data_IF_018453419624
#
_entry.id   IF_018453419624
#
_cell.length_a   1.000
_cell.length_b   1.000
_cell.length_c   1.000
_cell.angle_alpha   90.00
_cell.angle_beta   90.00
_cell.angle_gamma   90.00
#
_symmetry.space_group_name_H-M   'P 1'
#
loop_
_entity.id
_entity.type
_entity.pdbx_description
1 polymer ?
#
# COMPACT_ATOMS: atom_id res chain seq x y z
N UNK A 1 86.74 4.14 -17.35
CA UNK A 1 87.20 5.94 -17.32
C UNK A 1 86.01 5.77 -16.61
N UNK A 2 86.83 7.24 -15.25
CA UNK A 2 86.08 7.59 -14.12
C UNK A 2 84.86 8.56 -14.68
N UNK A 3 83.65 8.65 -13.86
CA UNK A 3 83.60 10.10 -13.72
C UNK A 3 82.65 10.01 -12.20
N UNK A 4 83.03 11.04 -11.18
CA UNK A 4 82.18 11.64 -10.39
C UNK A 4 81.65 12.72 -10.14
N UNK A 5 80.65 13.20 -9.12
CA UNK A 5 80.10 14.37 -8.93
C UNK A 5 78.86 14.78 -9.42
N UNK A 6 78.06 15.17 -8.86
CA UNK A 6 77.35 15.73 -7.84
C UNK A 6 76.21 15.48 -7.25
N UNK A 7 75.83 15.85 -5.47
CA UNK A 7 74.99 16.09 -5.06
C UNK A 7 73.82 17.51 -5.40
N UNK A 8 72.73 17.23 -5.22
CA UNK A 8 71.72 18.07 -5.04
C UNK A 8 70.89 17.76 -4.53
N UNK A 9 70.60 18.00 -2.82
CA UNK A 9 69.53 17.72 -2.09
C UNK A 9 68.57 18.97 -2.17
N UNK A 10 67.09 18.33 -2.47
CA UNK A 10 66.02 19.49 -2.23
C UNK A 10 65.20 18.91 -1.21
N UNK A 11 65.27 19.81 -0.38
CA UNK A 11 63.83 19.60 0.92
C UNK A 11 62.79 20.03 0.14
N UNK A 12 61.49 19.11 0.46
CA UNK A 12 60.40 19.59 0.11
C UNK A 12 60.00 19.91 1.55
N UNK A 13 59.28 21.11 2.12
CA UNK A 13 58.94 21.69 3.21
C UNK A 13 56.97 20.91 2.68
N UNK A 14 56.60 20.37 4.24
CA UNK A 14 55.27 19.66 4.28
C UNK A 14 55.02 20.95 4.85
N UNK A 15 53.52 21.46 3.88
CA UNK A 15 52.70 22.38 4.29
C UNK A 15 51.65 21.32 4.74
N UNK A 16 51.25 21.88 5.95
CA UNK A 16 50.40 20.89 6.93
C UNK A 16 48.97 21.76 6.84
N UNK A 17 48.24 21.75 5.72
CA UNK A 17 46.72 21.80 5.66
C UNK A 17 45.91 21.61 6.20
N UNK A 18 45.65 22.28 7.28
CA UNK A 18 44.25 21.98 8.50
C UNK A 18 43.38 21.46 7.64
N UNK A 19 42.34 19.92 7.64
CA UNK A 19 41.03 20.41 7.28
C UNK A 19 40.35 21.38 8.03
N UNK A 20 39.94 22.19 7.44
CA UNK A 20 38.15 23.12 7.89
C UNK A 20 37.34 22.35 7.80
N UNK A 21 36.48 22.41 8.96
CA UNK A 21 35.35 21.33 9.00
C UNK A 21 34.51 21.83 7.77
N UNK A 22 34.03 20.93 7.49
CA UNK A 22 32.72 21.24 6.20
C UNK A 22 31.64 21.05 6.99
N UNK A 23 31.09 22.11 7.03
CA UNK A 23 29.72 22.31 7.53
C UNK A 23 28.71 21.38 7.23
N UNK A 24 28.16 21.00 8.02
CA UNK A 24 26.92 19.84 7.75
C UNK A 24 25.84 20.53 7.06
N UNK A 25 26.20 20.16 5.49
CA UNK A 25 25.05 20.40 4.46
C UNK A 25 24.42 19.63 4.86
N UNK A 26 22.74 20.04 5.77
CA UNK A 26 21.59 18.93 5.88
C UNK A 26 21.33 18.43 4.30
N UNK A 27 21.64 17.82 4.62
CA UNK A 27 21.07 16.46 3.31
C UNK A 27 19.81 16.44 3.17
N UNK A 28 18.79 17.63 2.75
CA UNK A 28 17.35 17.21 2.62
C UNK A 28 17.17 15.55 1.77
N UNK A 29 16.25 14.84 2.59
CA UNK A 29 16.02 13.73 1.79
C UNK A 29 15.60 13.71 0.63
N UNK A 30 16.39 13.75 -0.41
CA UNK A 30 15.65 13.43 -1.60
C UNK A 30 14.70 12.33 -2.06
N UNK A 31 12.92 12.77 -1.91
CA UNK A 31 12.13 12.36 -1.91
C UNK A 31 12.15 11.08 -3.49
N UNK A 32 12.85 10.41 -2.97
CA UNK A 32 12.62 8.94 -4.26
C UNK A 32 11.51 8.60 -4.88
N UNK A 33 11.33 8.93 -6.00
CA UNK A 33 10.33 8.74 -6.70
C UNK A 33 9.70 7.07 -6.71
N UNK A 34 8.77 7.08 -6.76
CA UNK A 34 7.84 5.63 -6.19
C UNK A 34 8.06 4.50 -6.72
N UNK A 35 8.33 3.55 -6.80
CA UNK A 35 8.46 2.11 -7.27
C UNK A 35 7.66 1.41 -7.70
N UNK A 36 7.85 0.89 -8.49
CA UNK A 36 6.52 -0.07 -8.89
C UNK A 36 7.17 -2.32 -9.15
N UNK A 37 5.95 -2.49 -8.57
CA UNK A 37 6.51 -3.81 -8.17
C UNK A 37 5.05 -4.68 -8.59
N UNK A 38 5.33 -5.76 -10.21
CA UNK A 38 4.75 -6.20 -10.59
C UNK A 38 3.96 -7.36 -9.76
N UNK A 39 2.87 -7.47 -9.89
CA UNK A 39 2.01 -8.79 -9.09
C UNK A 39 1.97 -9.70 -10.34
N UNK A 40 1.60 -10.99 -9.66
CA UNK A 40 1.33 -12.11 -10.81
C UNK A 40 0.35 -11.96 -11.69
N UNK A 41 -0.71 -11.53 -11.54
CA UNK A 41 -1.90 -10.81 -12.30
C UNK A 41 -1.28 -9.75 -13.24
N UNK A 42 -0.14 -9.56 -13.37
CA UNK A 42 0.52 -8.60 -14.01
C UNK A 42 0.18 -7.16 -14.11
N UNK A 43 -0.46 -6.87 -12.92
CA UNK A 43 -0.62 -5.67 -12.29
C UNK A 43 0.29 -5.06 -11.26
N UNK A 44 0.05 -3.85 -10.84
CA UNK A 44 1.60 -3.26 -10.28
C UNK A 44 1.02 -2.73 -8.77
N UNK A 45 1.43 -2.52 -7.97
CA UNK A 45 1.41 -1.91 -6.57
C UNK A 45 2.40 -0.91 -6.69
N UNK A 46 2.42 -0.29 -5.83
CA UNK A 46 3.27 1.49 -5.48
C UNK A 46 4.20 1.40 -4.09
N UNK A 47 5.39 1.42 -4.64
CA UNK A 47 6.12 1.40 -3.19
C UNK A 47 6.91 3.05 -3.03
N UNK A 48 6.36 3.65 -1.52
CA UNK A 48 6.90 4.52 -1.54
C UNK A 48 7.37 5.09 -0.04
N UNK A 49 8.13 6.01 0.51
CA UNK A 49 8.48 6.47 1.98
C UNK A 49 7.49 6.22 3.07
N UNK A 50 7.07 6.04 3.90
CA UNK A 50 5.92 5.42 4.65
C UNK A 50 5.88 7.08 5.09
N UNK A 51 4.29 7.87 5.31
CA UNK A 51 4.31 9.04 6.28
C UNK A 51 4.29 8.56 7.36
N UNK A 52 5.70 9.67 8.61
CA UNK A 52 4.96 9.55 10.21
C UNK A 52 3.89 10.62 10.14
N UNK A 53 2.86 9.79 10.64
CA UNK A 53 2.21 10.35 11.34
C UNK A 53 1.85 11.05 13.28
N UNK A 54 2.21 12.08 13.59
CA UNK A 54 2.77 12.00 15.21
C UNK A 54 1.95 10.92 15.98
N UNK A 55 2.30 10.36 16.91
CA UNK A 55 1.89 9.65 17.77
C UNK A 55 0.98 10.10 18.89
N UNK A 56 0.10 9.79 19.10
CA UNK A 56 -0.73 9.53 20.00
C UNK A 56 -0.51 8.86 21.33
N UNK A 57 -0.85 9.46 22.39
CA UNK A 57 -0.09 8.68 23.56
C UNK A 57 -0.63 7.90 24.23
N UNK A 58 -1.10 6.76 23.73
CA UNK A 58 -1.86 5.48 24.63
C UNK A 58 -1.26 4.41 23.51
N UNK A 59 -0.96 3.51 24.29
CA UNK A 59 0.06 2.34 24.20
C UNK A 59 -1.16 0.76 23.95
N UNK A 60 -1.73 1.23 23.15
CA UNK A 60 -2.45 -0.22 22.41
C UNK A 60 -1.68 -0.24 21.09
N UNK A 61 -1.48 -1.48 21.11
CA UNK A 61 -0.73 -2.14 19.69
C UNK A 61 -1.39 -2.79 18.86
N UNK A 62 -2.78 -3.19 18.81
CA UNK A 62 -3.12 -3.86 18.10
C UNK A 62 -4.57 -3.54 18.26
N UNK A 63 -5.04 -2.43 17.35
CA UNK A 63 -6.75 -2.63 17.07
C UNK A 63 -7.19 -1.68 15.82
N UNK A 64 -8.41 -1.41 15.22
CA UNK A 64 -8.85 0.11 14.34
C UNK A 64 -8.55 1.56 15.30
N UNK A 65 -7.71 2.05 14.64
CA UNK A 65 -7.22 3.12 15.08
C UNK A 65 -8.28 4.34 14.64
N UNK A 66 -8.69 4.12 13.04
CA UNK A 66 -9.81 5.38 12.34
C UNK A 66 -10.29 4.06 11.34
N UNK A 67 -11.67 5.05 11.07
CA UNK A 67 -12.57 4.21 9.84
C UNK A 67 -12.53 4.81 8.92
N UNK A 68 -12.56 4.44 7.69
CA UNK A 68 -12.76 5.36 6.50
C UNK A 68 -14.02 6.74 6.33
N UNK A 69 -14.15 7.45 5.47
CA UNK A 69 -15.06 8.31 5.36
C UNK A 69 -16.68 7.94 5.62
N UNK A 70 -17.33 8.81 6.00
CA UNK A 70 -19.13 8.13 5.91
C UNK A 70 -19.55 8.14 4.36
N UNK A 71 -18.94 8.71 3.42
CA UNK A 71 -19.64 8.09 1.73
C UNK A 71 -18.61 6.93 1.72
N UNK A 72 -17.99 6.35 2.21
CA UNK A 72 -17.27 5.18 2.10
C UNK A 72 -17.86 3.72 2.55
N UNK A 73 -19.25 3.84 2.75
CA UNK A 73 -20.07 2.26 3.48
C UNK A 73 -20.22 1.51 2.05
N UNK A 74 -19.43 0.48 2.42
CA UNK A 74 -19.58 -0.69 1.39
C UNK A 74 -19.62 -2.12 2.15
N UNK A 75 -20.89 -3.04 1.81
CA UNK A 75 -21.56 -3.90 2.18
C UNK A 75 -20.51 -5.44 2.19
N UNK A 76 -20.25 -5.93 3.45
CA UNK A 76 -19.35 -6.90 4.17
C UNK A 76 -18.86 -7.76 3.11
N UNK A 77 -20.67 -8.32 2.87
CA UNK A 77 -20.63 -9.35 1.73
C UNK A 77 -20.41 -8.64 0.21
N UNK A 78 -20.41 -9.97 -0.66
CA UNK A 78 -20.77 -9.67 -2.19
C UNK A 78 -22.38 -9.40 -2.84
N UNK A 79 -22.58 -8.42 -3.27
CA UNK A 79 -24.20 -7.94 -3.32
C UNK A 79 -24.58 -7.25 -4.56
N UNK A 80 -25.56 -6.72 -5.06
CA UNK A 80 -25.61 -6.39 -6.07
C UNK A 80 -26.07 -7.14 -7.26
N UNK A 81 -25.82 -6.92 -8.79
CA UNK A 81 -25.58 -7.17 -10.04
C UNK A 81 -24.64 -5.59 -10.93
N UNK A 82 -23.57 -6.22 -11.34
CA UNK A 82 -23.19 -5.37 -12.53
C UNK A 82 -22.67 -5.99 -13.77
N UNK A 83 -23.12 -6.19 -14.66
CA UNK A 83 -23.35 -6.90 -16.19
C UNK A 83 -22.88 -7.97 -16.06
N UNK A 84 -24.08 -8.54 -15.15
CA UNK A 84 -24.51 -10.06 -15.11
C UNK A 84 -23.10 -10.80 -14.00
N UNK A 85 -22.26 -9.59 -12.96
CA UNK A 85 -21.96 -10.35 -12.04
C UNK A 85 -22.16 -9.86 -10.93
N UNK A 86 -22.17 -10.82 -10.05
CA UNK A 86 -22.39 -10.01 -8.19
C UNK A 86 -20.90 -8.88 -7.93
N UNK A 87 -21.40 -7.85 -7.73
CA UNK A 87 -20.17 -7.14 -7.28
C UNK A 87 -19.90 -7.51 -5.77
N UNK A 88 -18.67 -7.08 -5.92
CA UNK A 88 -17.41 -7.87 -5.01
C UNK A 88 -17.84 -6.24 -3.74
N UNK A 89 -18.15 -7.11 -2.27
CA UNK A 89 -18.18 -6.67 -1.01
C UNK A 89 -16.90 -6.46 -0.57
N UNK A 90 -16.69 -6.08 0.54
CA UNK A 90 -15.06 -5.34 1.00
C UNK A 90 -14.55 -6.84 1.32
N UNK A 91 -14.91 -8.10 1.73
CA UNK A 91 -14.22 -9.30 2.19
C UNK A 91 -13.91 -9.72 0.64
N UNK A 92 -14.63 -9.64 -0.55
CA UNK A 92 -13.54 -10.24 -1.81
C UNK A 92 -12.68 -8.94 -1.77
N UNK A 93 -12.54 -7.69 -1.90
CA UNK A 93 -11.43 -6.79 -2.39
C UNK A 93 -10.87 -7.22 -1.47
N UNK A 94 -10.79 -7.43 -0.08
CA UNK A 94 -9.80 -7.81 0.79
C UNK A 94 -8.50 -8.98 0.37
N UNK A 95 -9.53 -10.22 0.38
CA UNK A 95 -9.16 -11.72 -0.11
C UNK A 95 -8.38 -11.19 -1.26
N UNK A 96 -8.58 -10.06 -2.50
CA UNK A 96 -7.71 -10.04 -3.45
C UNK A 96 -6.66 -9.35 -3.03
N UNK A 97 -6.82 -8.65 -2.32
CA UNK A 97 -5.65 -7.59 -2.36
C UNK A 97 -4.47 -8.04 -1.26
N UNK A 98 -4.98 -8.98 -0.51
CA UNK A 98 -3.88 -9.71 0.06
C UNK A 98 -3.37 -11.13 -0.22
N UNK A 99 -3.88 -11.43 -1.11
CA UNK A 99 -3.86 -12.32 -2.04
C UNK A 99 -2.55 -12.04 -2.95
N UNK A 100 -2.93 -10.70 -4.02
CA UNK A 100 -1.97 -10.49 -4.39
C UNK A 100 -0.23 -9.93 -3.90
N UNK A 101 -1.17 -9.22 -2.60
CA UNK A 101 0.31 -8.89 -2.30
C UNK A 101 1.54 -9.98 -1.54
N UNK A 102 0.26 -11.24 -1.29
CA UNK A 102 1.27 -12.50 -0.67
C UNK A 102 2.34 -13.14 -1.93
N UNK A 103 1.32 -12.95 -3.11
CA UNK A 103 2.61 -13.37 -4.56
C UNK A 103 2.72 -12.01 -5.61
N UNK A 104 4.17 -12.05 -5.19
CA UNK A 104 4.66 -10.64 -5.48
C UNK A 104 5.44 -11.31 -7.14
N UNK A 105 5.67 -10.80 -8.37
CA UNK A 105 6.64 -11.46 -8.97
C UNK A 105 7.78 -10.93 -8.30
N UNK A 106 9.36 -11.51 -8.50
CA UNK A 106 10.68 -11.18 -8.43
C UNK A 106 11.09 -11.08 -9.39
N UNK A 107 12.31 -10.32 -9.71
CA UNK A 107 13.02 -10.14 -11.14
C UNK A 107 12.89 -11.51 -11.85
N UNK A 108 13.31 -12.41 -11.28
CA UNK A 108 13.10 -14.04 -11.93
C UNK A 108 12.00 -14.24 -12.43
N UNK A 109 11.17 -13.72 -12.00
CA UNK A 109 9.90 -14.20 -12.77
C UNK A 109 9.20 -15.22 -11.72
N UNK A 110 9.42 -15.30 -10.41
CA UNK A 110 8.96 -16.42 -9.47
C UNK A 110 7.77 -15.95 -8.81
N UNK A 111 7.14 -16.40 -7.92
CA UNK A 111 6.32 -15.70 -7.03
C UNK A 111 6.69 -15.55 -5.59
N UNK A 112 7.04 -14.40 -5.37
CA UNK A 112 7.08 -14.22 -3.87
C UNK A 112 6.10 -13.26 -3.06
N UNK A 113 5.76 -13.39 -1.78
CA UNK A 113 5.71 -11.93 -1.22
C UNK A 113 6.47 -10.64 -1.21
N UNK A 114 5.33 -9.71 -1.31
CA UNK A 114 6.21 -8.50 -1.25
C UNK A 114 6.78 -8.36 0.29
N UNK A 115 7.89 -7.26 -0.04
CA UNK A 115 8.33 -7.05 1.39
C UNK A 115 8.15 -5.58 1.66
N UNK A 116 7.44 -4.88 2.57
CA UNK A 116 7.70 -3.37 3.03
C UNK A 116 8.54 -3.43 3.32
N UNK A 117 9.73 -2.75 2.98
CA UNK A 117 10.79 -2.08 3.99
C UNK A 117 10.67 -1.36 4.69
N UNK A 118 11.44 -1.15 5.78
CA UNK A 118 11.56 0.19 7.27
C UNK A 118 11.40 1.29 6.76
N UNK A 119 10.45 1.99 7.15
CA UNK A 119 9.98 3.46 6.77
C UNK A 119 9.31 3.43 5.30
N UNK A 120 8.98 2.38 4.48
CA UNK A 120 8.43 2.40 3.16
C UNK A 120 6.61 2.06 3.57
N UNK A 121 6.07 2.29 2.50
CA UNK A 121 4.55 2.05 2.41
C UNK A 121 4.35 1.30 1.01
N UNK A 122 3.41 -0.10 1.13
CA UNK A 122 3.01 0.06 -0.15
C UNK A 122 1.29 0.44 -0.30
N UNK A 123 0.98 1.03 -1.60
CA UNK A 123 -0.30 1.10 -1.74
C UNK A 123 -1.12 0.75 -3.30
N UNK A 124 -2.17 -0.06 -3.31
CA UNK A 124 -2.61 -0.44 -4.48
C UNK A 124 -4.04 -0.65 -4.24
N UNK A 125 -5.20 -0.56 -5.26
CA UNK A 125 -5.86 -0.05 -5.61
C UNK A 125 -7.01 -1.65 -6.21
N UNK A 126 -8.27 -1.99 -5.20
CA UNK A 126 -9.07 -3.19 -6.01
C UNK A 126 -10.03 -2.44 -6.09
N UNK A 127 -10.76 -2.29 -7.55
CA UNK A 127 -11.44 -1.80 -8.53
C UNK A 127 -12.62 -3.19 -9.28
N UNK A 128 -11.47 -4.15 -9.72
CA UNK A 128 -12.22 -5.31 -10.48
C UNK A 128 -11.61 -6.35 -9.96
N UNK A 129 -11.97 -7.72 -10.16
CA UNK A 129 -11.30 -8.87 -10.01
C UNK A 129 -10.08 -9.33 -11.17
N UNK A 130 -10.32 -8.22 -12.47
CA UNK A 130 -9.19 -8.50 -13.18
C UNK A 130 -8.35 -6.91 -13.37
N UNK A 131 -7.91 -6.58 -12.73
CA UNK A 131 -6.93 -4.66 -12.94
C UNK A 131 -6.37 -4.98 -14.10
N UNK A 132 -5.99 -5.97 -14.88
CA UNK A 132 -5.72 -5.64 -16.48
C UNK A 132 -6.21 -4.77 -16.87
N UNK A 133 -5.99 -3.37 -18.22
CA UNK A 133 -6.88 -2.96 -19.23
C UNK A 133 -7.58 -3.71 -20.03
N UNK A 134 -8.48 -4.12 -19.71
CA UNK A 134 -9.17 -4.74 -20.66
C UNK A 134 -10.85 -4.39 -20.98
N UNK A 135 -11.73 -4.70 -21.67
CA UNK A 135 -13.46 -4.51 -21.23
C UNK A 135 -14.01 -5.06 -20.14
N UNK A 136 -14.97 -3.98 -19.83
CA UNK A 136 -15.32 -3.64 -18.33
C UNK A 136 -16.03 -5.71 -18.04
N UNK A 137 -16.83 -6.20 -19.38
CA UNK A 137 -17.60 -7.15 -18.80
C UNK A 137 -16.63 -8.52 -19.32
N UNK A 138 -15.36 -8.63 -19.43
CA UNK A 138 -14.48 -9.54 -18.76
C UNK A 138 -13.56 -9.52 -18.07
N UNK A 139 -13.79 -8.14 -17.25
CA UNK A 139 -13.49 -7.51 -15.83
C UNK A 139 -13.47 -8.55 -15.00
N UNK A 140 -14.56 -9.29 -14.92
CA UNK A 140 -14.92 -10.27 -13.78
C UNK A 140 -15.65 -9.78 -12.70
N UNK A 141 -15.76 -9.48 -11.26
CA UNK A 141 -16.68 -8.74 -10.75
C UNK A 141 -16.06 -7.50 -10.40
N UNK A 142 -16.93 -6.13 -9.92
CA UNK A 142 -16.71 -5.25 -9.60
C UNK A 142 -16.94 -4.95 -8.30
N UNK A 143 -16.14 -3.98 -7.56
CA UNK A 143 -16.34 -3.39 -5.97
C UNK A 143 -17.50 -2.49 -6.28
N UNK A 144 -18.50 -2.95 -5.41
CA UNK A 144 -19.46 -2.13 -5.40
C UNK A 144 -19.90 -1.90 -3.64
N UNK A 145 -20.05 -0.44 -4.37
CA UNK A 145 -20.27 0.36 -2.28
C UNK A 145 -21.94 0.36 -2.31
N UNK A 146 -22.07 0.85 -0.89
CA UNK A 146 -23.72 0.62 -0.52
C UNK A 146 -24.78 0.99 -2.20
N UNK A 147 -25.51 0.48 -2.40
CA UNK A 147 -26.62 0.91 -3.38
C UNK A 147 -25.78 1.07 -4.32
N UNK A 148 -25.32 -0.88 -4.67
CA UNK A 148 -24.44 -0.39 -5.72
C UNK A 148 -23.59 0.39 -6.79
N UNK A 149 -23.23 0.90 -5.50
CA UNK A 149 -22.37 2.24 -6.66
C UNK A 149 -20.97 2.08 -7.19
N UNK A 150 -20.78 2.03 -8.31
CA UNK A 150 -19.52 1.41 -8.88
C UNK A 150 -18.50 2.15 -7.59
N UNK A 151 -17.54 1.66 -6.87
CA UNK A 151 -16.26 2.21 -6.54
C UNK A 151 -15.09 1.18 -6.30
N UNK A 152 -14.04 1.30 -5.51
CA UNK A 152 -13.21 0.72 -5.52
C UNK A 152 -12.54 0.68 -4.12
N UNK A 153 -11.65 -0.56 -3.68
CA UNK A 153 -10.90 0.02 -2.33
C UNK A 153 -9.38 -0.05 -2.28
N UNK A 154 -9.04 1.27 -1.85
CA UNK A 154 -7.98 1.77 -1.41
C UNK A 154 -7.30 1.09 -0.51
N UNK A 155 -5.76 0.27 -0.65
CA UNK A 155 -5.22 -0.39 -0.05
C UNK A 155 -3.73 0.57 0.34
N UNK A 156 -3.46 0.10 1.29
CA UNK A 156 -2.47 0.62 1.83
C UNK A 156 -1.58 -0.21 3.50
N UNK A 157 -0.36 -0.46 3.00
CA UNK A 157 0.96 -1.19 4.21
C UNK A 157 1.53 -0.09 4.48
N UNK A 158 1.65 0.33 5.65
CA UNK A 158 2.90 1.41 6.22
C UNK A 158 3.96 0.54 7.07
N UNK A 159 5.09 0.24 6.99
CA UNK A 159 6.10 0.08 7.76
C UNK A 159 6.62 1.45 8.10
N UNK A 160 6.21 1.63 9.67
CA UNK A 160 6.81 2.76 10.14
C UNK A 160 7.96 2.40 10.92
N UNK A 161 8.36 1.39 10.87
CA UNK A 161 9.63 0.56 11.95
C UNK A 161 11.35 1.25 11.29
N UNK A 162 11.78 1.59 12.37
CA UNK A 162 12.89 2.39 12.07
C UNK A 162 13.69 1.07 11.50
N UNK A 163 13.56 -0.30 11.90
CA UNK A 163 14.60 -1.12 11.28
C UNK A 163 13.44 -2.26 10.85
N UNK A 164 13.51 -3.34 10.18
CA UNK A 164 13.11 -4.82 10.04
C UNK A 164 11.98 -4.35 9.02
N UNK A 165 12.19 -5.44 8.17
CA UNK A 165 11.38 -5.27 7.04
C UNK A 165 9.70 -6.19 7.56
N UNK A 166 8.66 -5.80 6.43
CA UNK A 166 7.64 -6.56 6.78
C UNK A 166 7.44 -7.31 5.74
N UNK A 167 6.99 -8.51 5.55
CA UNK A 167 6.84 -9.62 4.86
C UNK A 167 5.70 -9.65 4.54
N UNK A 168 4.42 -9.58 3.91
CA UNK A 168 3.32 -9.32 3.51
C UNK A 168 2.57 -10.98 3.74
N UNK A 169 2.17 -11.38 4.48
CA UNK A 169 1.73 -12.64 4.96
C UNK A 169 0.12 -12.59 4.60
N UNK A 170 -0.48 -13.69 3.75
CA UNK A 170 -2.06 -13.40 3.36
C UNK A 170 -2.66 -13.95 4.30
N UNK A 171 -2.76 -14.69 5.12
CA UNK A 171 -3.97 -15.28 6.76
C UNK A 171 -3.51 -13.71 7.32
N UNK A 172 -2.34 -12.92 7.66
CA UNK A 172 -2.49 -12.03 8.95
C UNK A 172 -2.77 -10.73 7.89
N UNK A 173 -2.60 -10.34 6.15
CA UNK A 173 -3.32 -9.77 6.10
C UNK A 173 -4.97 -9.63 5.61
N UNK A 174 -5.26 -10.73 5.88
CA UNK A 174 -6.59 -10.74 5.89
C UNK A 174 -7.35 -10.55 7.23
N UNK A 175 -6.55 -11.49 8.56
CA UNK A 175 -7.17 -10.89 9.84
C UNK A 175 -7.15 -9.64 10.15
N UNK A 176 -6.01 -8.97 9.52
CA UNK A 176 -5.52 -7.65 10.23
C UNK A 176 -6.79 -6.80 9.14
N UNK A 177 -6.86 -6.87 7.91
CA UNK A 177 -8.38 -6.16 7.35
C UNK A 177 -9.06 -6.37 7.30
N UNK A 178 -9.81 -7.89 7.77
CA UNK A 178 -11.46 -8.07 8.29
C UNK A 178 -11.64 -7.77 9.50
N UNK A 179 -11.08 -7.19 10.63
CA UNK A 179 -11.32 -6.84 11.73
C UNK A 179 -12.13 -5.70 11.91
N UNK A 180 -12.12 -4.70 10.34
CA UNK A 180 -12.95 -3.41 9.97
C UNK A 180 -14.75 -3.81 10.03
N UNK A 181 -14.56 -5.40 9.34
CA UNK A 181 -16.17 -5.42 9.22
C UNK A 181 -16.28 -6.31 10.03
N UNK A 182 -15.99 -7.12 11.42
CA UNK A 182 -16.65 -7.52 12.02
C UNK A 182 -17.42 -7.18 13.09
N UNK A 183 -18.46 -7.51 13.02
CA UNK A 183 -20.38 -6.84 13.57
C UNK A 183 -19.86 -6.81 14.78
N UNK A 184 -20.46 -5.21 15.39
CA UNK A 184 -19.97 -4.59 16.78
C UNK A 184 -19.13 -3.82 17.06
N UNK A 185 -17.58 -3.98 15.81
CA UNK A 185 -16.93 -3.35 15.45
C UNK A 185 -17.33 -1.83 15.38
N UNK A 186 -15.97 -0.46 15.70
CA UNK A 186 -16.49 0.70 15.67
C UNK A 186 -16.66 0.99 13.89
N UNK A 187 -15.89 0.83 13.06
CA UNK A 187 -16.30 0.65 11.43
C UNK A 187 -17.51 -0.10 10.88
N UNK A 188 -18.07 -0.90 11.54
CA UNK A 188 -19.27 -1.86 11.36
C UNK A 188 -20.29 -1.27 11.47
N UNK A 189 -21.16 -1.36 10.36
CA UNK A 189 -22.20 -0.21 10.25
C UNK A 189 -23.38 -1.83 10.10
N UNK A 190 -24.12 -2.24 11.47
CA UNK A 190 -25.25 -2.75 11.92
C UNK A 190 -26.65 -3.03 11.24
N UNK A 191 -27.09 -1.89 10.76
CA UNK A 191 -28.46 -1.52 10.06
C UNK A 191 -28.25 -2.08 8.21
N UNK A 192 -27.16 -2.05 8.13
CA UNK A 192 -26.96 -3.22 6.60
C UNK A 192 -25.76 -4.02 6.76
N UNK A 193 -25.45 -4.16 7.64
CA UNK A 193 -24.19 -5.50 7.22
C UNK A 193 -22.81 -4.65 6.38
N UNK A 194 -22.92 -3.66 6.69
CA UNK A 194 -21.88 -2.39 5.69
C UNK A 194 -20.64 -2.27 6.82
N UNK A 195 -19.32 -1.64 6.04
CA UNK A 195 -18.08 -1.43 6.75
C UNK A 195 -17.86 0.27 5.78
N UNK A 196 -17.24 0.76 6.83
CA UNK A 196 -15.84 2.21 5.77
C UNK A 196 -14.86 1.54 6.05
N UNK A 197 -14.85 0.34 6.33
CA UNK A 197 -13.36 0.36 6.09
C UNK A 197 -12.08 1.17 7.27
N UNK A 198 -10.97 1.29 7.21
CA UNK A 198 -10.16 2.22 7.86
C UNK A 198 -9.24 1.58 7.95
N UNK A 199 -8.24 1.79 8.97
CA UNK A 199 -7.05 1.26 9.53
C UNK A 199 -6.51 0.15 11.14
N UNK A 200 -6.11 -0.95 10.53
CA UNK A 200 -5.86 -1.32 11.63
C UNK A 200 -4.36 -0.97 12.35
N UNK A 201 -4.00 -0.77 13.06
CA UNK A 201 -3.36 -0.02 13.64
C UNK A 201 -2.03 -1.76 14.70
N UNK A 202 -0.51 -1.91 14.26
CA UNK A 202 -0.33 -2.69 14.78
C UNK A 202 1.33 -1.75 15.85
N UNK A 203 1.92 -2.56 16.90
CA UNK A 203 2.87 -1.89 17.12
C UNK A 203 3.02 -1.00 17.74
N UNK A 204 2.09 -0.23 18.25
CA UNK A 204 2.21 1.36 18.55
C UNK A 204 2.15 2.07 17.24
N UNK A 205 1.29 1.56 16.74
CA UNK A 205 1.15 2.11 14.57
C UNK A 205 2.13 2.41 13.97
N UNK A 206 3.72 1.07 14.53
CA UNK A 206 4.40 1.18 13.42
C UNK A 206 4.29 0.42 12.09
N UNK A 207 3.22 -0.86 12.30
CA UNK A 207 2.64 -1.32 10.97
C UNK A 207 0.99 -1.20 11.14
N UNK A 208 0.56 -0.63 9.86
CA UNK A 208 -0.59 -0.45 9.23
C UNK A 208 -0.93 -0.69 8.35
N UNK A 209 -2.55 -1.47 8.36
CA UNK A 209 -2.98 -1.58 7.52
C UNK A 209 -4.41 -0.93 6.80
N UNK A 210 -4.42 -0.54 5.96
CA UNK A 210 -5.39 0.56 5.40
C UNK A 210 -6.42 -0.15 4.38
N UNK A 211 -7.39 0.03 4.75
CA UNK A 211 -8.34 -0.60 3.69
C UNK A 211 -9.61 0.58 3.45
N UNK A 212 -9.96 1.31 2.08
CA UNK A 212 -10.68 2.71 1.99
C UNK A 212 -11.45 2.61 0.84
N UNK A 213 -12.85 2.15 1.01
CA UNK A 213 -13.80 2.27 0.04
C UNK A 213 -13.75 3.15 -0.46
N UNK A 214 -13.94 3.59 -1.68
CA UNK A 214 -13.82 4.99 -2.22
C UNK A 214 -14.99 4.63 -3.37
N UNK A 215 -15.53 5.81 -3.30
CA UNK A 215 -16.71 5.86 -4.86
C UNK A 215 -15.62 6.50 -6.36
N UNK A 216 -16.41 5.60 -7.28
CA UNK A 216 -15.64 6.23 -8.64
C UNK A 216 -16.60 7.62 -8.67
N UNK A 217 -15.65 9.17 -9.36
CA UNK A 217 -16.27 10.06 -9.30
C UNK A 217 -16.33 10.14 -11.02
N UNK A 218 -17.58 9.56 -11.34
CA UNK A 218 -17.82 9.88 -12.53
C UNK A 218 -18.81 8.96 -13.33
N UNK A 219 -18.64 7.64 -12.92
CA UNK A 219 -19.87 6.63 -13.18
C UNK A 219 -21.26 6.28 -12.32
N UNK A 220 -21.82 6.77 -13.23
CA UNK A 220 -23.48 6.45 -13.12
C UNK A 220 -23.53 5.07 -13.74
N UNK A 221 -24.10 4.52 -12.51
CA UNK A 221 -25.32 2.74 -12.68
C UNK A 221 -25.45 2.98 -14.18
N UNK A 222 -24.99 2.30 -15.36
CA UNK A 222 -26.03 1.96 -16.31
C UNK A 222 -26.68 0.57 -15.45
N UNK A 223 -28.03 1.06 -15.14
CA UNK A 223 -28.67 0.06 -14.76
C UNK A 223 -29.21 -0.58 -15.64
N UNK A 224 -28.98 -1.94 -15.83
CA UNK A 224 -29.05 -3.13 -17.28
C UNK A 224 -30.41 -3.28 -17.86
N UNK A 225 -31.62 -2.35 -17.77
CA UNK A 225 -32.87 -2.42 -17.91
C UNK A 225 -33.32 -2.14 -19.53
N UNK A 226 -32.21 -1.27 -19.84
CA UNK A 226 -32.37 -0.64 -21.26
C UNK A 226 -31.68 -2.19 -22.29
N UNK A 227 -30.81 -3.17 -22.62
CA UNK A 227 -30.87 -3.99 -22.88
C UNK A 227 -31.69 -5.23 -23.43
N UNK A 228 -33.02 -5.58 -22.33
CA UNK A 228 -34.75 -5.60 -23.02
C UNK A 228 -35.02 -5.15 -23.80
N UNK A 229 -34.71 -5.45 -25.26
CA UNK A 229 -35.64 -5.07 -26.04
C UNK A 229 -35.84 -6.41 -27.28
#
# INVERSE_FOLDING_TARGET
MHYSYLLSATLAALSTASPAPLSTTHLSAAKRAPTRIQLLDGSYLTESAASSSPLSRRKEADKISSCGPKSGWMPVADHDMHLDVQMWGYQSAVKEFCHRAAYGLNLEGSATPVVVGAGRRIQYTIRWQNEKAMQDNIRGARVGLKGAQPGHVLFEVNNKRSKGDYTMIESDCNIYLMHMAIPGQDCYGSKNADTKGGTWQMEENKLTFNAFPVADSSEKNIVHDEFRK
#
